data_IF_374363079019
#
_entry.id   IF_374363079019
#
_cell.length_a   1.000
_cell.length_b   1.000
_cell.length_c   1.000
_cell.angle_alpha   90.00
_cell.angle_beta   90.00
_cell.angle_gamma   90.00
#
_symmetry.space_group_name_H-M   'P 1'
#
loop_
_entity.id
_entity.type
_entity.pdbx_description
1 polymer ?
#
# COMPACT_ATOMS: atom_id res chain seq x y z
N UNK A 1 35.24 -3.96 -12.24
CA UNK A 1 36.57 -3.90 -13.30
C UNK A 1 35.81 -3.25 -14.30
N UNK A 2 35.19 -4.15 -15.40
CA UNK A 2 34.24 -3.98 -16.22
C UNK A 2 33.57 -2.46 -16.61
N UNK A 3 32.91 -2.29 -15.20
CA UNK A 3 31.94 -1.17 -15.38
C UNK A 3 32.66 0.26 -15.81
N UNK A 4 34.23 0.47 -14.75
CA UNK A 4 34.88 0.87 -14.74
C UNK A 4 35.40 1.62 -15.73
N UNK A 5 36.12 0.53 -16.58
CA UNK A 5 36.44 1.02 -18.00
C UNK A 5 35.46 1.08 -19.15
N UNK A 6 34.30 1.00 -19.00
CA UNK A 6 33.49 1.71 -19.59
C UNK A 6 33.06 3.13 -19.67
N UNK A 7 33.25 3.31 -18.01
CA UNK A 7 32.49 4.43 -17.90
C UNK A 7 33.98 5.64 -18.35
N UNK A 8 34.91 5.49 -18.81
CA UNK A 8 36.26 6.06 -18.82
C UNK A 8 36.35 5.95 -20.52
N UNK A 9 35.91 4.72 -21.42
CA UNK A 9 35.21 5.08 -22.75
C UNK A 9 34.14 6.09 -23.15
N UNK A 10 33.52 6.23 -21.84
CA UNK A 10 32.09 7.20 -22.76
C UNK A 10 32.35 8.74 -21.97
N UNK A 11 33.85 8.61 -21.12
CA UNK A 11 34.01 10.03 -20.92
C UNK A 11 35.29 10.40 -22.20
N UNK A 12 35.80 9.49 -22.55
CA UNK A 12 36.77 9.90 -23.86
C UNK A 12 35.82 10.11 -24.97
N UNK A 13 34.80 9.72 -25.21
CA UNK A 13 33.34 10.14 -26.27
C UNK A 13 32.99 11.50 -25.94
N UNK A 14 32.39 11.76 -24.36
CA UNK A 14 32.62 13.20 -24.07
C UNK A 14 33.34 14.27 -24.38
N UNK A 15 34.60 14.40 -23.97
CA UNK A 15 36.14 14.70 -24.35
C UNK A 15 35.95 14.99 -25.82
N UNK A 16 35.70 13.95 -26.89
CA UNK A 16 35.68 14.71 -28.21
C UNK A 16 37.09 13.67 -28.83
N UNK A 17 37.75 12.73 -27.95
CA UNK A 17 38.76 12.27 -27.78
C UNK A 17 38.59 10.80 -29.38
N UNK A 18 37.34 10.33 -29.04
CA UNK A 18 36.86 9.37 -29.43
C UNK A 18 35.75 9.48 -30.00
N UNK A 19 35.44 8.32 -31.11
CA UNK A 19 34.29 8.50 -32.13
C UNK A 19 32.63 6.96 -31.15
N UNK A 20 31.97 8.06 -30.86
CA UNK A 20 30.86 6.62 -30.04
C UNK A 20 30.75 5.29 -30.71
N UNK A 21 30.41 5.57 -32.15
CA UNK A 21 30.06 4.25 -33.43
C UNK A 21 31.33 2.72 -33.03
N UNK A 22 32.40 3.26 -33.19
CA UNK A 22 33.87 2.45 -32.70
C UNK A 22 33.84 1.72 -31.45
N UNK A 23 32.91 2.30 -29.87
CA UNK A 23 32.81 2.05 -28.99
C UNK A 23 31.88 1.59 -28.81
N UNK A 24 31.03 1.59 -29.33
CA UNK A 24 29.68 0.60 -29.18
C UNK A 24 29.80 -0.69 -30.07
N UNK A 25 30.51 -0.80 -31.34
CA UNK A 25 30.81 -1.88 -31.47
C UNK A 25 32.19 -2.74 -30.96
N UNK A 26 32.88 -1.93 -30.49
CA UNK A 26 33.62 -2.83 -29.70
C UNK A 26 32.91 -3.70 -28.24
N UNK A 27 31.80 -2.71 -27.49
CA UNK A 27 31.03 -3.05 -26.75
C UNK A 27 29.95 -4.86 -27.05
N UNK A 28 29.27 -4.19 -28.49
CA UNK A 28 28.21 -5.09 -29.01
C UNK A 28 28.73 -6.17 -29.55
N UNK A 29 29.83 -6.47 -30.49
CA UNK A 29 30.21 -7.49 -31.08
C UNK A 29 30.69 -9.09 -29.96
N UNK A 30 31.28 -8.41 -29.03
CA UNK A 30 31.84 -9.62 -28.09
C UNK A 30 30.45 -10.13 -27.31
N UNK A 31 29.54 -8.94 -26.51
CA UNK A 31 28.09 -9.12 -25.92
C UNK A 31 27.05 -10.05 -26.83
N UNK A 32 26.96 -9.66 -28.05
CA UNK A 32 26.39 -10.59 -29.03
C UNK A 32 26.77 -11.86 -28.86
N UNK A 33 27.36 -12.20 -29.25
CA UNK A 33 28.07 -13.54 -29.55
C UNK A 33 28.96 -14.21 -28.05
N UNK A 34 28.76 -13.93 -26.93
CA UNK A 34 28.33 -14.04 -25.37
C UNK A 34 27.06 -14.46 -25.35
N UNK A 35 25.99 -13.80 -25.68
CA UNK A 35 24.65 -13.95 -25.55
C UNK A 35 24.21 -15.11 -26.04
N UNK A 36 24.63 -15.18 -27.59
CA UNK A 36 24.20 -16.43 -28.56
C UNK A 36 24.57 -17.90 -28.22
N UNK A 37 25.83 -17.49 -27.30
CA UNK A 37 27.03 -18.79 -26.70
C UNK A 37 26.20 -19.35 -25.47
N UNK A 38 25.36 -18.37 -24.56
CA UNK A 38 24.63 -18.24 -23.34
C UNK A 38 23.36 -19.33 -23.70
N UNK A 39 22.51 -18.85 -24.49
CA UNK A 39 21.11 -18.92 -25.25
C UNK A 39 21.26 -20.72 -25.12
N UNK A 40 22.53 -20.94 -25.74
CA UNK A 40 22.73 -22.53 -26.11
C UNK A 40 23.15 -23.23 -24.76
N UNK A 41 23.78 -22.91 -23.78
CA UNK A 41 24.54 -23.53 -22.90
C UNK A 41 23.58 -23.70 -21.72
N UNK A 42 22.58 -22.19 -21.78
CA UNK A 42 21.61 -22.15 -20.94
C UNK A 42 20.52 -22.46 -20.75
N UNK A 43 19.84 -23.94 -19.91
CA UNK A 43 18.51 -23.77 -20.12
C UNK A 43 17.75 -23.38 -18.78
N UNK A 44 17.00 -22.21 -19.52
CA UNK A 44 16.17 -21.07 -18.53
C UNK A 44 15.50 -21.96 -17.21
N UNK A 45 15.04 -23.45 -17.48
CA UNK A 45 14.31 -24.42 -16.88
C UNK A 45 14.97 -24.74 -15.49
N UNK A 46 16.75 -25.33 -16.14
CA UNK A 46 17.51 -25.79 -14.89
C UNK A 46 17.79 -24.46 -14.05
N UNK A 47 18.20 -23.72 -14.08
CA UNK A 47 18.38 -22.35 -13.55
C UNK A 47 17.49 -21.70 -12.43
N UNK A 48 15.96 -22.28 -13.23
CA UNK A 48 14.94 -21.45 -12.54
C UNK A 48 13.99 -22.56 -11.44
N UNK A 49 14.29 -23.76 -11.24
CA UNK A 49 12.99 -24.95 -10.81
C UNK A 49 14.13 -26.02 -10.24
N UNK A 50 14.17 -25.47 -8.61
CA UNK A 50 14.69 -26.95 -8.02
C UNK A 50 13.13 -27.63 -7.42
N UNK A 51 13.79 -28.68 -7.75
CA UNK A 51 12.45 -29.50 -6.89
C UNK A 51 12.70 -29.63 -5.20
N UNK A 52 11.39 -29.92 -5.27
CA UNK A 52 11.23 -29.79 -3.77
C UNK A 52 10.48 -31.15 -3.61
N UNK A 53 10.11 -31.82 -1.91
CA UNK A 53 9.75 -33.07 -1.41
C UNK A 53 8.58 -32.88 -1.19
N UNK A 54 7.67 -31.77 -1.44
CA UNK A 54 6.85 -30.81 -0.45
C UNK A 54 5.42 -31.45 -1.79
N UNK A 55 4.56 -31.70 -1.14
CA UNK A 55 3.78 -32.06 -1.76
C UNK A 55 2.31 -30.41 -1.96
N UNK A 56 1.36 -30.23 -3.16
CA UNK A 56 0.89 -29.26 -3.30
C UNK A 56 -0.48 -29.92 -2.46
N UNK A 57 -0.97 -28.87 -1.69
CA UNK A 57 -2.16 -29.24 -0.82
C UNK A 57 -3.35 -29.13 -1.84
N UNK A 58 -3.37 -28.67 -3.12
CA UNK A 58 -4.96 -28.31 -4.00
C UNK A 58 -4.64 -29.41 -4.50
N UNK A 59 -4.09 -30.17 -5.33
CA UNK A 59 -4.09 -31.35 -6.38
C UNK A 59 -2.85 -32.57 -5.87
N UNK A 60 -2.20 -32.65 -4.83
CA UNK A 60 -1.23 -33.99 -4.67
C UNK A 60 -0.22 -34.00 -5.78
N UNK A 61 0.49 -32.46 -6.80
CA UNK A 61 1.44 -33.14 -7.02
C UNK A 61 2.47 -31.92 -6.82
N UNK A 62 4.00 -32.69 -7.03
CA UNK A 62 5.35 -32.16 -6.36
C UNK A 62 5.23 -30.46 -6.44
N UNK A 63 5.79 -29.79 -5.38
CA UNK A 63 5.87 -28.07 -5.40
C UNK A 63 7.23 -28.22 -5.76
N UNK A 64 7.67 -26.94 -6.71
CA UNK A 64 8.95 -26.94 -7.20
C UNK A 64 9.32 -25.30 -7.40
N UNK A 65 10.37 -24.98 -6.59
CA UNK A 65 10.90 -23.58 -5.81
C UNK A 65 11.06 -22.92 -7.45
N UNK A 66 10.42 -21.95 -7.93
CA UNK A 66 10.68 -20.84 -9.35
C UNK A 66 11.23 -19.57 -8.60
N UNK A 67 11.80 -18.85 -9.38
CA UNK A 67 12.23 -17.88 -9.39
C UNK A 67 11.36 -16.48 -10.15
N UNK A 68 11.02 -15.52 -9.16
CA UNK A 68 10.20 -14.34 -9.83
C UNK A 68 10.76 -13.22 -9.53
N UNK A 69 10.23 -12.37 -9.48
CA UNK A 69 10.43 -10.67 -9.31
C UNK A 69 10.56 -10.50 -7.83
N UNK A 70 9.88 -11.33 -7.28
CA UNK A 70 10.02 -11.15 -5.55
C UNK A 70 10.76 -11.75 -4.82
N UNK A 71 11.41 -12.56 -5.42
CA UNK A 71 12.56 -13.58 -4.97
C UNK A 71 11.59 -15.09 -5.38
N UNK A 72 12.40 -15.87 -4.98
CA UNK A 72 12.14 -17.40 -4.93
C UNK A 72 10.78 -17.85 -3.64
N UNK A 73 9.78 -18.61 -4.95
CA UNK A 73 8.61 -19.12 -4.40
C UNK A 73 8.60 -20.16 -4.84
N UNK A 74 7.62 -21.13 -4.07
CA UNK A 74 7.18 -22.49 -4.19
C UNK A 74 5.70 -21.90 -5.20
N UNK A 75 6.04 -22.91 -5.99
CA UNK A 75 5.04 -23.48 -7.40
C UNK A 75 4.61 -24.79 -7.51
N UNK A 76 3.25 -25.04 -7.96
CA UNK A 76 2.69 -26.42 -8.05
C UNK A 76 3.30 -26.94 -10.09
N UNK A 77 4.03 -27.96 -9.73
CA UNK A 77 4.85 -28.50 -11.07
C UNK A 77 3.48 -28.85 -12.06
N UNK A 78 2.39 -29.21 -11.34
CA UNK A 78 0.54 -29.08 -12.51
C UNK A 78 0.39 -27.84 -13.11
N UNK A 79 0.78 -26.63 -12.87
CA UNK A 79 0.41 -25.44 -13.75
C UNK A 79 0.44 -25.62 -15.30
N UNK A 80 -0.18 -25.36 -16.06
CA UNK A 80 -1.63 -24.48 -15.20
C UNK A 80 -2.84 -25.17 -14.75
N UNK A 81 -3.19 -26.32 -14.41
CA UNK A 81 -3.94 -26.93 -13.99
C UNK A 81 -4.30 -26.69 -12.37
N UNK A 82 -3.00 -26.05 -11.93
CA UNK A 82 -2.83 -26.12 -10.39
C UNK A 82 -2.53 -24.91 -10.42
N UNK A 83 -2.97 -23.39 -9.63
CA UNK A 83 -2.67 -22.30 -10.06
C UNK A 83 -2.00 -22.01 -7.94
N UNK A 84 -1.63 -22.78 -7.00
CA UNK A 84 -1.25 -22.94 -6.07
C UNK A 84 0.56 -22.19 -6.07
N UNK A 85 0.31 -21.27 -5.11
CA UNK A 85 2.10 -20.39 -4.95
C UNK A 85 1.86 -19.92 -3.71
N UNK A 86 3.08 -20.63 -2.91
CA UNK A 86 3.45 -20.01 -1.47
C UNK A 86 5.47 -19.49 -1.61
N UNK A 87 5.46 -18.22 -0.67
CA UNK A 87 6.24 -17.67 -0.90
C UNK A 87 7.45 -18.06 0.46
N UNK A 88 8.83 -17.89 -0.03
CA UNK A 88 9.68 -18.29 0.58
C UNK A 88 10.91 -17.23 1.37
N UNK A 89 10.98 -16.98 2.56
CA UNK A 89 12.13 -16.27 3.02
C UNK A 89 13.41 -16.14 1.94
N UNK A 90 14.15 -15.28 2.14
CA UNK A 90 15.40 -15.38 0.85
C UNK A 90 16.42 -16.11 1.56
N UNK A 91 16.13 -16.21 2.78
CA UNK A 91 17.15 -17.76 3.08
C UNK A 91 16.97 -19.11 2.93
N UNK A 92 15.61 -19.68 2.13
CA UNK A 92 15.27 -21.06 2.24
C UNK A 92 14.40 -21.25 3.05
N UNK A 93 14.14 -20.96 4.40
CA UNK A 93 13.14 -21.24 5.43
C UNK A 93 11.83 -20.87 5.10
N UNK A 94 11.14 -21.66 5.68
CA UNK A 94 9.25 -21.57 5.67
C UNK A 94 9.66 -19.99 6.62
N UNK A 95 8.92 -18.86 6.52
CA UNK A 95 8.76 -17.58 7.33
C UNK A 95 7.62 -18.69 8.70
N UNK A 96 8.31 -18.00 9.69
CA UNK A 96 7.16 -18.26 10.58
C UNK A 96 6.28 -17.09 10.87
N UNK A 97 5.04 -18.00 10.75
CA UNK A 97 3.58 -17.44 10.27
C UNK A 97 3.33 -17.04 11.40
N UNK A 98 3.13 -15.31 12.34
CA UNK A 98 2.78 -14.70 13.13
C UNK A 98 0.82 -15.27 13.38
N UNK A 99 0.74 -16.01 14.14
CA UNK A 99 -0.72 -16.47 14.44
C UNK A 99 -1.36 -15.36 15.30
N UNK A 100 -2.28 -14.55 15.17
CA UNK A 100 -3.05 -13.66 15.77
C UNK A 100 -4.08 -13.98 16.58
N UNK A 101 -4.54 -13.79 17.82
CA UNK A 101 -5.67 -14.61 18.82
C UNK A 101 -6.94 -14.26 18.17
N UNK A 102 -7.64 -13.38 17.15
CA UNK A 102 -8.23 -12.63 16.12
C UNK A 102 -9.28 -14.14 15.30
N UNK A 103 -10.26 -14.20 16.01
CA UNK A 103 -11.54 -15.54 14.92
C UNK A 103 -11.73 -15.11 13.91
N UNK A 104 -11.71 -15.82 12.55
CA UNK A 104 -12.32 -15.46 11.79
C UNK A 104 -13.76 -15.27 12.03
N UNK A 105 -14.45 -14.23 11.14
CA UNK A 105 -16.10 -14.18 11.13
C UNK A 105 -16.97 -14.81 10.43
N UNK A 106 -16.13 -15.81 9.67
CA UNK A 106 -17.34 -17.04 8.72
C UNK A 106 -17.16 -18.48 9.52
N UNK A 107 -15.97 -18.32 9.81
CA UNK A 107 -15.49 -20.49 10.36
C UNK A 107 -15.43 -20.18 11.62
N UNK A 108 -14.96 -19.25 12.24
CA UNK A 108 -14.64 -19.45 13.87
C UNK A 108 -12.70 -19.65 14.02
N UNK A 109 -12.45 -19.95 12.90
CA UNK A 109 -10.96 -20.66 12.68
C UNK A 109 -9.83 -19.64 12.97
N UNK A 110 -8.76 -19.23 13.58
CA UNK A 110 -7.28 -18.85 13.80
C UNK A 110 -7.54 -17.89 13.10
N UNK A 111 -6.86 -16.72 13.15
CA UNK A 111 -6.48 -15.70 11.72
C UNK A 111 -4.42 -15.68 11.59
N UNK A 112 -4.17 -16.01 10.34
CA UNK A 112 -2.85 -15.46 10.25
C UNK A 112 -2.67 -14.43 10.41
N UNK A 113 -1.28 -13.65 10.22
CA UNK A 113 -1.02 -12.07 9.78
C UNK A 113 0.35 -12.47 8.42
N UNK A 114 -0.13 -12.27 7.70
CA UNK A 114 0.38 -12.56 5.84
C UNK A 114 0.67 -11.29 5.77
N UNK A 115 1.60 -10.64 4.98
CA UNK A 115 2.30 -9.51 4.19
C UNK A 115 1.95 -9.73 2.69
N UNK A 116 1.29 -8.63 2.40
CA UNK A 116 0.69 -8.58 0.82
C UNK A 116 1.67 -7.10 0.06
N UNK A 117 0.82 -7.00 -1.10
CA UNK A 117 1.24 -5.59 -1.62
C UNK A 117 -0.06 -4.34 -0.99
N UNK A 118 -0.80 -4.66 0.04
CA UNK A 118 -1.36 -3.30 0.70
C UNK A 118 -0.70 -3.39 2.51
N UNK A 119 0.17 -4.07 2.43
CA UNK A 119 0.37 -3.66 3.94
C UNK A 119 0.12 -5.74 4.50
N UNK A 120 0.35 -5.53 6.04
CA UNK A 120 -0.01 -6.69 6.97
C UNK A 120 -1.80 -7.09 6.93
N UNK A 121 -1.94 -8.13 6.66
CA UNK A 121 -3.52 -8.53 7.02
C UNK A 121 -3.49 -10.07 7.61
N UNK A 122 -4.97 -9.83 7.79
CA UNK A 122 -5.24 -11.27 8.87
C UNK A 122 -5.92 -12.56 7.59
N UNK A 123 -5.31 -13.35 7.57
CA UNK A 123 -5.99 -14.53 6.97
C UNK A 123 -6.42 -15.42 7.27
N UNK A 124 -7.79 -16.02 7.27
CA UNK A 124 -8.04 -17.51 7.50
C UNK A 124 -7.12 -18.80 7.64
N UNK A 125 -6.74 -19.42 8.56
CA UNK A 125 -5.56 -20.21 8.80
C UNK A 125 -6.68 -21.55 8.12
N UNK A 126 -7.95 -21.92 7.84
CA UNK A 126 -8.69 -22.52 7.10
C UNK A 126 -8.66 -22.53 5.71
N UNK A 127 -7.68 -21.56 5.12
CA UNK A 127 -7.44 -22.13 3.51
C UNK A 127 -7.13 -23.50 2.93
N UNK A 128 -7.62 -23.73 1.97
CA UNK A 128 -8.56 -23.46 1.05
C UNK A 128 -10.00 -22.88 1.36
N UNK A 129 -10.33 -23.83 2.07
CA UNK A 129 -12.05 -24.01 2.95
C UNK A 129 -12.68 -22.34 2.75
N UNK A 130 -12.16 -21.63 3.48
CA UNK A 130 -12.33 -20.14 4.24
C UNK A 130 -11.51 -19.28 3.16
N UNK A 131 -11.59 -18.55 2.05
CA UNK A 131 -10.90 -17.58 1.67
C UNK A 131 -11.24 -16.19 2.27
N UNK A 132 -11.63 -15.94 3.54
CA UNK A 132 -11.51 -14.85 4.34
C UNK A 132 -10.64 -14.07 4.26
N UNK A 133 -10.72 -12.48 4.49
CA UNK A 133 -9.39 -11.62 4.92
C UNK A 133 -9.98 -10.53 5.53
N UNK A 134 -9.37 -10.16 6.70
CA UNK A 134 -9.49 -8.74 7.60
C UNK A 134 -8.33 -8.03 7.42
N UNK A 135 -8.77 -7.19 7.64
CA UNK A 135 -7.41 -5.93 7.77
C UNK A 135 -7.03 -5.94 9.22
N UNK A 136 -5.53 -5.99 9.41
CA UNK A 136 -5.29 -5.77 10.66
C UNK A 136 -5.46 -4.77 11.81
N UNK A 137 -5.92 -3.52 11.06
CA UNK A 137 -6.33 -2.60 11.99
C UNK A 137 -7.89 -2.56 11.54
N UNK A 138 -9.14 -2.82 12.71
CA UNK A 138 -10.16 -2.61 12.44
C UNK A 138 -10.66 -0.85 12.32
N UNK A 139 -11.48 -0.74 11.10
CA UNK A 139 -11.64 0.80 11.90
C UNK A 139 -12.43 1.40 12.86
N UNK A 140 -12.13 2.34 13.42
CA UNK A 140 -12.99 2.35 14.97
C UNK A 140 -14.15 3.36 14.57
N UNK A 141 -15.12 2.61 14.71
CA UNK A 141 -16.43 3.17 15.42
C UNK A 141 -16.32 4.40 16.32
N UNK A 142 -16.75 5.56 15.71
CA UNK A 142 -17.02 6.54 16.69
C UNK A 142 -17.77 6.84 17.67
N UNK A 143 -18.81 5.86 17.17
CA UNK A 143 -20.28 5.69 17.98
C UNK A 143 -21.06 6.89 16.96
N UNK A 144 -21.14 7.77 16.09
CA UNK A 144 -21.94 9.04 15.61
C UNK A 144 -22.81 8.63 14.55
N UNK A 145 -23.95 8.44 14.73
CA UNK A 145 -24.81 8.25 13.72
C UNK A 145 -24.65 9.09 12.66
N UNK A 146 -24.70 8.00 11.36
CA UNK A 146 -24.45 9.07 9.72
C UNK A 146 -25.93 9.67 9.85
N UNK A 147 -25.47 10.90 9.24
CA UNK A 147 -26.93 12.17 9.03
C UNK A 147 -27.20 12.05 7.72
N UNK A 148 -26.77 11.46 7.35
CA UNK A 148 -27.39 10.86 5.55
C UNK A 148 -28.60 9.65 5.73
N UNK A 149 -27.84 8.44 6.49
CA UNK A 149 -29.03 7.33 6.06
C UNK A 149 -29.67 6.90 7.83
N UNK A 150 -29.26 7.84 8.68
CA UNK A 150 -29.73 7.45 9.70
C UNK A 150 -29.21 5.90 10.63
N UNK A 151 -29.22 5.20 9.91
CA UNK A 151 -28.84 3.46 10.32
C UNK A 151 -27.56 3.09 10.61
N UNK A 152 -26.54 3.51 9.66
CA UNK A 152 -25.33 3.60 9.59
C UNK A 152 -24.32 5.03 10.63
N UNK A 153 -23.22 4.00 11.47
CA UNK A 153 -22.40 4.69 11.87
C UNK A 153 -21.21 4.82 11.59
N UNK A 154 -20.16 6.37 11.43
CA UNK A 154 -19.52 7.04 11.50
C UNK A 154 -18.44 6.15 11.74
N UNK A 155 -17.48 5.50 10.80
CA UNK A 155 -16.11 4.77 10.90
C UNK A 155 -14.67 5.51 10.85
N UNK A 156 -13.52 5.64 11.28
CA UNK A 156 -12.18 6.26 11.01
C UNK A 156 -11.63 5.27 9.92
N UNK A 157 -11.28 5.86 9.05
CA UNK A 157 -11.12 5.49 7.55
C UNK A 157 -9.43 6.02 7.39
N UNK A 158 -8.33 5.44 6.57
CA UNK A 158 -7.62 6.31 6.24
C UNK A 158 -7.47 6.25 4.44
N UNK A 159 -6.69 7.34 4.00
CA UNK A 159 -7.41 7.75 2.78
C UNK A 159 -5.68 7.11 2.23
N UNK A 160 -5.71 6.32 1.24
CA UNK A 160 -4.49 6.20 0.21
C UNK A 160 -3.31 7.08 0.53
N UNK A 161 -3.56 8.20 0.82
CA UNK A 161 -2.12 9.37 1.57
C UNK A 161 -2.07 9.43 2.62
N UNK A 162 -2.77 8.17 3.19
CA UNK A 162 -2.58 8.23 5.35
C UNK A 162 -3.70 9.22 5.37
N UNK A 163 -4.27 10.38 5.02
CA UNK A 163 -5.18 11.48 5.59
C UNK A 163 -5.97 10.74 6.15
N UNK A 164 -6.75 10.69 7.22
CA UNK A 164 -7.58 10.34 8.20
C UNK A 164 -9.03 11.02 7.44
N UNK A 165 -10.13 10.23 7.23
CA UNK A 165 -11.51 10.58 7.13
C UNK A 165 -12.28 9.81 7.86
N UNK A 166 -13.69 10.12 7.62
CA UNK A 166 -14.53 9.47 8.40
C UNK A 166 -16.14 9.13 7.78
N UNK A 167 -16.45 7.82 7.68
CA UNK A 167 -17.15 7.23 6.82
C UNK A 167 -17.87 6.46 6.71
N UNK A 168 -19.14 6.51 6.97
CA UNK A 168 -20.46 5.60 6.97
C UNK A 168 -20.39 4.14 6.87
N UNK A 169 -20.51 3.64 7.97
CA UNK A 169 -20.52 2.02 7.69
C UNK A 169 -20.86 1.37 6.91
N UNK A 170 -21.98 1.56 6.39
CA UNK A 170 -22.77 1.23 4.93
C UNK A 170 -22.23 1.30 3.51
N UNK A 171 -20.94 1.74 3.61
CA UNK A 171 -20.59 1.96 2.29
C UNK A 171 -20.41 0.26 1.63
N UNK A 172 -20.99 0.35 0.32
CA UNK A 172 -20.93 1.19 -0.51
C UNK A 172 -22.38 1.87 -0.31
N UNK A 173 -23.61 1.31 0.19
CA UNK A 173 -24.94 1.88 0.01
C UNK A 173 -25.13 3.62 0.80
N UNK A 174 -24.74 3.69 1.32
CA UNK A 174 -24.24 5.25 1.96
C UNK A 174 -22.72 5.80 1.36
N UNK A 175 -22.84 6.87 0.77
CA UNK A 175 -21.52 7.41 0.70
C UNK A 175 -21.04 8.76 1.16
N UNK A 176 -22.11 9.35 2.56
CA UNK A 176 -21.40 9.72 3.65
C UNK A 176 -20.12 10.18 4.01
N UNK A 177 -19.43 11.14 3.99
CA UNK A 177 -17.78 10.99 4.25
C UNK A 177 -17.31 12.55 4.86
N UNK A 178 -17.02 12.17 5.97
CA UNK A 178 -15.88 13.86 6.48
C UNK A 178 -14.43 13.32 6.64
N UNK A 179 -14.33 14.67 6.58
CA UNK A 179 -12.35 15.12 6.67
C UNK A 179 -12.28 15.18 7.96
N UNK A 180 -13.38 16.07 8.95
CA UNK A 180 -13.15 16.61 10.30
C UNK A 180 -13.83 15.72 10.79
N UNK A 181 -13.34 15.53 12.25
CA UNK A 181 -13.87 14.52 13.35
C UNK A 181 -15.23 14.63 13.88
N UNK A 182 -16.10 14.16 13.44
CA UNK A 182 -18.01 14.21 13.47
C UNK A 182 -18.10 14.25 15.24
N UNK A 183 -19.31 15.41 15.36
CA UNK A 183 -19.11 15.51 16.95
C UNK A 183 -21.12 15.83 16.63
N UNK A 184 -21.41 14.85 18.03
CA UNK A 184 -23.03 14.51 17.86
C UNK A 184 -24.19 15.32 17.89
N UNK A 185 -23.52 16.60 18.12
CA UNK A 185 -24.15 17.87 17.81
C UNK A 185 -24.86 18.49 17.11
N UNK A 186 -26.24 19.25 17.16
CA UNK A 186 -26.63 19.47 15.81
C UNK A 186 -26.00 21.14 15.73
N UNK A 187 -26.41 21.01 14.79
CA UNK A 187 -26.01 23.10 14.07
C UNK A 187 -27.29 23.97 14.87
N UNK A 188 -26.77 24.86 15.46
CA UNK A 188 -27.69 25.99 15.81
C UNK A 188 -28.60 26.75 14.67
N UNK A 189 -27.69 26.57 13.94
CA UNK A 189 -28.23 27.59 12.31
C UNK A 189 -29.32 26.87 11.82
N UNK A 190 -28.89 25.80 11.34
CA UNK A 190 -29.18 24.86 10.52
C UNK A 190 -29.99 23.97 10.56
N UNK A 191 -29.89 23.15 11.98
CA UNK A 191 -30.49 22.21 12.69
C UNK A 191 -29.60 20.65 11.93
N UNK A 192 -28.78 20.63 11.04
CA UNK A 192 -28.23 19.78 10.55
C UNK A 192 -27.56 18.81 12.13
N UNK A 193 -27.64 17.54 11.96
CA UNK A 193 -27.82 16.47 13.08
C UNK A 193 -25.62 16.30 13.87
N UNK A 194 -25.02 17.10 12.91
CA UNK A 194 -23.62 16.48 13.11
C UNK A 194 -22.35 17.72 13.13
N UNK A 195 -21.89 18.43 13.92
CA UNK A 195 -21.04 18.95 13.85
C UNK A 195 -19.69 18.56 13.87
N UNK A 196 -18.41 19.10 12.90
CA UNK A 196 -17.19 18.92 12.74
C UNK A 196 -15.94 19.95 13.55
N UNK A 197 -15.27 18.90 14.53
CA UNK A 197 -13.77 19.32 14.94
C UNK A 197 -12.84 19.71 14.36
N UNK A 198 -12.31 21.13 13.63
CA UNK A 198 -11.04 21.36 13.07
C UNK A 198 -10.68 22.04 13.78
N UNK A 199 -8.59 21.31 13.71
CA UNK A 199 -7.79 22.61 14.18
C UNK A 199 -7.10 23.80 13.02
N UNK A 200 -7.45 24.59 13.60
CA UNK A 200 -6.34 25.67 12.65
C UNK A 200 -5.09 26.52 13.78
N UNK A 201 -4.46 26.29 12.97
CA UNK A 201 -3.16 27.26 13.79
C UNK A 201 -3.39 28.76 14.95
N UNK A 202 -4.60 29.54 13.97
CA UNK A 202 -4.98 30.97 14.53
C UNK A 202 -6.01 30.79 15.98
N UNK A 203 -6.90 29.76 15.94
CA UNK A 203 -8.03 29.39 16.50
C UNK A 203 -8.01 28.47 17.43
N UNK A 204 -7.07 27.67 17.22
CA UNK A 204 -6.71 26.66 18.11
C UNK A 204 -8.31 25.55 17.60
N UNK A 205 -8.60 24.30 18.08
CA UNK A 205 -9.52 23.79 18.01
C UNK A 205 -10.78 24.51 17.82
N UNK A 206 -11.47 24.52 16.74
CA UNK A 206 -12.91 25.22 16.72
C UNK A 206 -13.96 24.07 16.27
N UNK A 207 -15.12 24.46 16.04
CA UNK A 207 -16.35 23.94 15.74
C UNK A 207 -16.74 24.42 14.79
N UNK A 208 -17.21 23.28 13.33
CA UNK A 208 -17.98 24.13 12.14
C UNK A 208 -19.34 23.10 12.08
N UNK A 209 -20.18 23.61 11.25
CA UNK A 209 -21.33 23.00 10.25
C UNK A 209 -20.37 21.95 9.74
N UNK A 210 -21.22 20.79 9.68
CA UNK A 210 -21.04 19.76 8.32
C UNK A 210 -21.20 19.60 7.16
N UNK A 211 -22.52 19.97 7.29
CA UNK A 211 -23.42 20.60 5.84
C UNK A 211 -22.66 21.49 5.09
N UNK A 212 -22.46 21.03 3.74
CA UNK A 212 -22.19 22.25 2.52
C UNK A 212 -23.35 23.47 2.39
N UNK A 213 -23.03 24.90 2.37
CA UNK A 213 -23.52 26.15 2.86
C UNK A 213 -23.95 26.82 4.01
N UNK A 214 -23.48 26.18 4.93
CA UNK A 214 -23.60 26.40 6.72
C UNK A 214 -22.38 27.08 6.97
N UNK A 215 -22.65 28.15 7.25
CA UNK A 215 -21.29 29.06 7.66
C UNK A 215 -20.54 28.98 9.44
N UNK A 216 -21.63 28.33 10.04
CA UNK A 216 -21.47 28.20 11.23
C UNK A 216 -20.43 27.68 12.09
N UNK A 217 -19.71 28.17 12.81
CA UNK A 217 -18.44 28.52 13.64
C UNK A 217 -18.23 28.49 15.26
N UNK A 218 -17.97 27.75 15.90
CA UNK A 218 -18.06 27.98 17.26
C UNK A 218 -16.59 27.54 17.68
N UNK A 219 -16.35 28.95 18.43
CA UNK A 219 -14.44 28.59 19.36
C UNK A 219 -14.93 28.21 20.78
N UNK A 220 -14.27 27.01 21.46
CA UNK A 220 -13.98 27.29 22.56
C UNK A 220 -13.84 28.43 23.43
N UNK A 221 -14.59 28.29 24.67
CA UNK A 221 -14.65 29.39 25.54
C UNK A 221 -12.76 29.34 25.99
N UNK A 222 -12.40 30.59 25.84
CA UNK A 222 -10.87 30.54 26.54
C UNK A 222 -9.98 30.56 25.53
N UNK A 223 -9.62 30.34 24.30
CA UNK A 223 -8.55 30.75 23.20
C UNK A 223 -8.50 31.85 22.46
N UNK A 224 -7.89 33.11 23.22
CA UNK A 224 -7.81 33.84 22.46
C UNK A 224 -6.66 33.76 20.90
N UNK A 225 -7.53 34.10 19.89
CA UNK A 225 -6.80 34.00 18.50
C UNK A 225 -5.23 34.66 18.67
N UNK A 226 -4.08 33.67 18.49
CA UNK A 226 -3.08 34.26 18.02
C UNK A 226 -2.78 35.50 17.17
N UNK A 227 -2.30 36.52 17.19
CA UNK A 227 -1.97 37.70 16.77
C UNK A 227 -1.22 37.30 15.34
N UNK A 228 -2.06 37.85 14.38
CA UNK A 228 -1.98 37.57 12.49
C UNK A 228 -0.36 38.00 12.42
N UNK A 229 0.69 36.93 12.15
CA UNK A 229 1.73 37.32 11.44
C UNK A 229 1.59 38.04 10.24
N UNK A 230 1.55 39.14 9.69
CA UNK A 230 1.65 40.01 9.18
C UNK A 230 2.66 39.60 7.62
N UNK A 231 2.20 39.55 6.68
CA UNK A 231 3.17 38.45 5.84
C UNK A 231 3.53 39.64 5.08
N UNK A 232 5.19 40.27 5.44
CA UNK A 232 5.46 41.27 4.65
C UNK A 232 5.91 40.67 3.51
N UNK A 233 5.29 41.29 2.52
CA UNK A 233 5.45 41.43 1.19
C UNK A 233 6.43 42.01 0.67
N UNK A 234 7.80 40.91 0.45
CA UNK A 234 9.00 41.52 0.21
C UNK A 234 8.87 42.39 -1.25
N UNK A 235 8.71 43.49 -1.33
CA UNK A 235 9.09 44.04 -3.05
C UNK A 235 10.40 43.35 -3.44
N UNK A 236 9.89 42.95 -4.71
CA UNK A 236 10.54 42.29 -5.91
C UNK A 236 11.19 43.70 -5.99
N UNK A 237 12.48 43.73 -6.31
CA UNK A 237 13.26 44.81 -6.85
C UNK A 237 13.42 44.24 -8.08
N UNK A 238 12.70 44.75 -9.12
CA UNK A 238 13.56 43.78 -10.64
C UNK A 238 14.87 44.63 -11.21
N UNK A 239 15.88 43.54 -11.65
CA UNK A 239 17.22 44.03 -11.86
C UNK A 239 17.11 43.56 -13.41
#
# INVERSE_FOLDING_TARGET
EFTASMEEKLDEVSRGEKGWRPVLAEFWEPFISLLKQKEVEVSKQEVTSVDTDRVCPECGSKLVIKLGRSGRFLACSGFPACHFTESLAPSGEPQEVETSEEKCDKCGAPMLIKTGRYGKFLACSAYPACKNIQPLNKPRAIGVVCPQCHEGTMQEKKSRYGKIFYSCSRYPDCKFALWDLPVPEPCPKCGFPVTVEKVSKRYGRYRKCAQEGCDWKQQPEGTEPKPEKTVRKRKKTET
#
